data_IF_257515094885
#
_entry.id   IF_257515094885
#
_cell.length_a   1.000
_cell.length_b   1.000
_cell.length_c   1.000
_cell.angle_alpha   90.00
_cell.angle_beta   90.00
_cell.angle_gamma   90.00
#
_symmetry.space_group_name_H-M   'P 1'
#
loop_
_entity.id
_entity.type
_entity.pdbx_description
1 polymer ?
#
# COMPACT_ATOMS: atom_id res chain seq x y z
N UNK A 1 20.52 -31.57 -9.76
CA UNK A 1 19.55 -30.90 -10.53
C UNK A 1 19.71 -29.81 -11.08
N UNK A 2 20.13 -29.00 -11.82
CA UNK A 2 20.24 -27.63 -12.44
C UNK A 2 19.65 -27.11 -12.18
N UNK A 3 20.15 -25.72 -11.05
CA UNK A 3 19.48 -24.72 -11.22
C UNK A 3 19.11 -23.59 -12.02
N UNK A 4 18.20 -23.90 -13.26
CA UNK A 4 18.15 -23.47 -14.57
C UNK A 4 17.46 -22.53 -14.36
N UNK A 5 17.59 -20.79 -13.53
CA UNK A 5 16.91 -19.68 -13.56
C UNK A 5 18.09 -18.38 -13.56
N UNK A 6 19.14 -18.46 -13.99
CA UNK A 6 20.03 -17.03 -14.26
C UNK A 6 19.27 -16.63 -15.72
N UNK A 7 18.76 -15.92 -15.03
CA UNK A 7 18.50 -14.83 -15.98
C UNK A 7 19.63 -14.04 -16.60
N UNK A 8 19.72 -13.82 -17.95
CA UNK A 8 20.86 -13.42 -18.50
C UNK A 8 20.86 -12.18 -17.95
N UNK A 9 21.97 -11.43 -17.62
CA UNK A 9 21.51 -9.41 -16.76
C UNK A 9 22.08 -9.06 -18.63
N UNK A 10 20.81 -8.37 -19.02
CA UNK A 10 20.90 -7.83 -20.49
C UNK A 10 21.29 -6.33 -20.04
N UNK A 11 22.19 -6.09 -20.58
CA UNK A 11 23.16 -4.65 -20.34
C UNK A 11 23.00 -3.76 -21.30
N UNK A 12 22.04 -2.82 -21.95
CA UNK A 12 21.43 -2.32 -22.77
C UNK A 12 21.28 -0.65 -22.19
N UNK A 13 21.22 0.23 -23.32
CA UNK A 13 20.97 1.61 -23.29
C UNK A 13 20.04 1.47 -24.28
N UNK A 14 19.41 0.88 -25.07
CA UNK A 14 18.21 1.18 -25.91
C UNK A 14 17.14 1.01 -24.94
N UNK A 15 16.50 2.42 -25.28
CA UNK A 15 15.05 2.48 -24.61
C UNK A 15 13.94 1.66 -25.22
N UNK A 16 14.13 0.91 -26.16
CA UNK A 16 13.15 0.38 -27.12
C UNK A 16 13.30 -1.07 -26.36
N UNK A 17 14.19 -1.79 -25.96
CA UNK A 17 14.49 -3.06 -25.31
C UNK A 17 14.39 -2.96 -24.04
N UNK A 18 14.93 -1.39 -23.16
CA UNK A 18 14.01 -1.26 -21.72
C UNK A 18 12.58 -1.52 -21.64
N UNK A 19 11.79 -1.01 -22.60
CA UNK A 19 10.48 -0.82 -22.39
C UNK A 19 9.87 -1.93 -22.84
N UNK A 20 10.36 -3.01 -24.03
CA UNK A 20 9.91 -4.15 -24.02
C UNK A 20 10.07 -5.24 -22.51
N UNK A 21 11.13 -5.37 -22.21
CA UNK A 21 11.61 -5.60 -21.01
C UNK A 21 10.75 -5.03 -19.67
N UNK A 22 10.31 -3.63 -19.82
CA UNK A 22 9.44 -3.48 -18.67
C UNK A 22 7.69 -4.22 -18.99
N UNK A 23 7.58 -3.99 -19.99
CA UNK A 23 5.72 -4.21 -20.70
C UNK A 23 5.69 -5.89 -20.44
N UNK A 24 7.10 -6.72 -20.42
CA UNK A 24 6.64 -8.27 -20.44
C UNK A 24 7.13 -8.57 -18.82
N UNK A 25 7.85 -7.79 -18.20
CA UNK A 25 8.25 -7.80 -16.29
C UNK A 25 6.81 -7.72 -15.45
N UNK A 26 5.97 -6.53 -15.81
CA UNK A 26 4.82 -5.79 -15.44
C UNK A 26 3.35 -6.94 -15.85
N UNK A 27 3.59 -7.44 -17.14
CA UNK A 27 2.39 -8.20 -17.68
C UNK A 27 1.76 -9.10 -16.71
N UNK A 28 1.94 -9.35 -15.45
CA UNK A 28 1.38 -10.39 -14.71
C UNK A 28 -0.17 -9.34 -13.71
N UNK A 29 0.58 -8.14 -13.52
CA UNK A 29 -0.41 -6.77 -13.42
C UNK A 29 -0.99 -5.86 -14.37
N UNK A 30 -2.33 -6.24 -14.40
CA UNK A 30 -3.39 -5.56 -15.52
C UNK A 30 -3.38 -4.22 -15.54
N UNK A 31 -2.98 -3.93 -14.07
CA UNK A 31 -3.13 -2.30 -13.67
C UNK A 31 -2.19 -1.48 -14.19
N UNK A 32 -0.85 -1.93 -14.93
CA UNK A 32 -0.15 -1.52 -15.72
C UNK A 32 -0.60 -0.95 -16.97
N UNK A 33 -1.47 -2.05 -17.54
CA UNK A 33 -1.77 -1.65 -18.64
C UNK A 33 -2.05 -0.13 -19.61
N UNK A 34 -2.80 0.88 -18.90
CA UNK A 34 -2.98 2.06 -19.09
C UNK A 34 -1.88 2.99 -19.08
N UNK A 35 -1.58 2.88 -18.28
CA UNK A 35 -0.15 3.89 -18.27
C UNK A 35 0.63 3.07 -19.20
N UNK A 36 0.87 2.03 -19.65
CA UNK A 36 1.87 1.25 -20.98
C UNK A 36 1.16 2.14 -22.33
N UNK A 37 -0.18 1.90 -22.44
CA UNK A 37 -1.02 2.60 -23.36
C UNK A 37 -0.57 3.83 -23.52
N UNK A 38 -0.51 4.51 -22.90
CA UNK A 38 -0.24 6.18 -22.64
C UNK A 38 1.29 6.76 -22.79
N UNK A 39 2.08 5.59 -22.78
CA UNK A 39 3.37 5.92 -23.25
C UNK A 39 4.20 5.33 -23.98
N UNK A 40 3.35 4.12 -24.49
CA UNK A 40 4.36 3.34 -25.76
C UNK A 40 4.24 4.26 -26.71
N UNK A 41 3.20 5.06 -27.74
CA UNK A 41 3.33 5.53 -28.25
C UNK A 41 4.94 6.92 -28.73
N UNK A 42 5.03 7.17 -27.27
CA UNK A 42 5.84 8.01 -26.80
C UNK A 42 7.19 8.06 -27.08
N UNK A 43 7.58 6.44 -26.53
CA UNK A 43 8.96 5.48 -26.56
C UNK A 43 9.12 5.30 -28.02
N UNK A 44 8.20 4.99 -28.56
CA UNK A 44 8.39 4.37 -29.71
C UNK A 44 8.44 5.54 -30.84
N UNK A 45 7.97 6.67 -30.70
CA UNK A 45 8.55 7.90 -31.20
C UNK A 45 10.01 8.38 -31.17
N UNK A 46 10.61 8.02 -29.42
CA UNK A 46 11.87 8.58 -29.48
C UNK A 46 12.49 7.69 -29.52
N UNK A 47 12.66 6.52 -29.91
CA UNK A 47 13.45 5.32 -29.93
C UNK A 47 13.48 5.41 -31.81
N UNK A 48 12.81 5.48 -32.53
CA UNK A 48 12.41 5.81 -33.94
C UNK A 48 14.18 6.93 -33.90
N UNK A 49 14.09 7.75 -33.34
CA UNK A 49 15.31 9.07 -33.56
C UNK A 49 17.22 8.95 -32.80
N UNK A 50 16.14 8.15 -31.25
CA UNK A 50 17.84 8.35 -30.06
C UNK A 50 17.02 7.17 -29.23
N UNK A 51 17.33 5.56 -29.89
CA UNK A 51 17.28 4.55 -29.07
C UNK A 51 18.60 4.72 -27.73
N UNK A 52 19.14 5.21 -27.95
CA UNK A 52 20.59 4.84 -27.20
C UNK A 52 20.67 6.10 -26.24
N UNK A 53 19.94 7.53 -26.34
CA UNK A 53 19.80 8.93 -26.10
C UNK A 53 21.68 9.34 -26.38
N UNK A 54 22.22 8.91 -27.61
CA UNK A 54 23.56 9.41 -27.89
C UNK A 54 23.63 10.34 -29.30
N UNK A 55 22.65 10.44 -29.99
CA UNK A 55 22.22 10.61 -31.02
C UNK A 55 22.21 12.40 -31.37
N UNK A 56 21.45 12.79 -30.00
CA UNK A 56 22.00 14.23 -30.17
C UNK A 56 22.59 14.93 -28.78
N UNK A 57 23.55 14.08 -28.89
CA UNK A 57 24.61 14.39 -27.72
C UNK A 57 25.84 14.39 -28.20
N UNK A 58 26.03 13.92 -29.44
CA UNK A 58 27.10 13.47 -30.77
C UNK A 58 26.88 13.90 -31.90
N UNK A 59 27.60 14.79 -32.81
CA UNK A 59 27.73 15.11 -33.79
C UNK A 59 27.76 13.84 -35.57
N UNK A 60 28.46 12.80 -34.78
CA UNK A 60 29.19 11.71 -35.50
C UNK A 60 28.80 10.75 -34.48
N UNK A 61 28.19 9.15 -35.22
CA UNK A 61 28.39 7.96 -35.04
C UNK A 61 29.92 7.81 -34.60
N UNK A 62 30.01 6.53 -33.81
CA UNK A 62 31.65 5.71 -33.51
C UNK A 62 31.91 5.68 -34.51
N UNK A 63 31.42 5.54 -35.99
CA UNK A 63 31.33 5.08 -37.45
C UNK A 63 32.43 6.25 -37.96
N UNK A 64 31.51 7.56 -37.96
CA UNK A 64 32.47 8.67 -38.37
C UNK A 64 31.32 9.09 -38.74
N UNK A 65 30.18 8.46 -39.18
CA UNK A 65 28.88 9.04 -39.89
C UNK A 65 27.90 10.01 -39.14
N UNK A 66 27.68 11.48 -40.09
CA UNK A 66 26.59 12.02 -39.35
C UNK A 66 25.81 11.64 -38.36
N UNK A 67 24.84 12.04 -37.16
CA UNK A 67 23.73 11.66 -36.97
C UNK A 67 23.10 12.49 -37.39
N UNK A 68 21.45 12.11 -37.66
CA UNK A 68 20.41 12.99 -37.90
C UNK A 68 19.66 13.18 -39.67
N UNK A 69 21.03 12.72 -40.51
CA UNK A 69 20.97 12.69 -41.91
C UNK A 69 19.56 12.90 -42.64
N UNK A 70 18.81 12.33 -41.90
CA UNK A 70 17.63 12.45 -43.16
C UNK A 70 16.20 12.91 -41.82
N UNK A 71 16.28 13.86 -40.88
CA UNK A 71 15.55 14.86 -39.64
C UNK A 71 15.99 15.88 -39.91
N UNK A 72 15.99 16.85 -41.36
CA UNK A 72 16.58 17.63 -41.86
C UNK A 72 15.72 19.39 -41.09
N UNK A 73 14.55 19.06 -40.21
CA UNK A 73 14.64 19.94 -39.14
C UNK A 73 13.30 20.05 -38.37
N UNK A 74 14.05 19.83 -36.59
CA UNK A 74 13.12 19.64 -35.47
C UNK A 74 12.66 20.79 -34.37
N UNK A 75 11.13 20.65 -34.97
CA UNK A 75 10.00 21.53 -34.27
C UNK A 75 10.58 21.34 -32.92
N UNK A 76 11.45 22.60 -31.93
CA UNK A 76 12.03 22.44 -30.54
C UNK A 76 10.66 22.73 -29.83
N UNK A 77 9.72 23.08 -30.11
CA UNK A 77 8.58 23.72 -29.03
C UNK A 77 7.33 22.44 -29.23
N UNK A 78 7.48 21.71 -30.28
CA UNK A 78 6.88 20.59 -30.09
C UNK A 78 7.51 19.61 -29.85
N UNK A 79 8.94 19.20 -29.24
CA UNK A 79 9.37 18.61 -28.73
C UNK A 79 9.60 18.59 -27.56
N UNK A 80 9.91 19.72 -26.93
CA UNK A 80 9.28 20.23 -25.44
C UNK A 80 8.17 19.99 -24.89
N UNK A 81 7.17 19.86 -25.53
CA UNK A 81 5.80 19.92 -25.47
C UNK A 81 5.67 18.32 -25.12
N UNK A 82 5.94 17.61 -25.96
CA UNK A 82 6.31 16.12 -26.07
C UNK A 82 6.70 15.73 -24.88
N UNK A 83 7.73 15.79 -24.77
CA UNK A 83 9.05 15.59 -23.46
C UNK A 83 8.44 15.96 -22.00
N UNK A 84 7.71 17.37 -22.03
CA UNK A 84 7.47 17.43 -20.79
C UNK A 84 6.24 16.17 -20.39
N UNK A 85 5.46 16.08 -21.49
CA UNK A 85 4.31 14.94 -21.37
C UNK A 85 4.95 13.54 -21.07
N UNK A 86 5.74 12.76 -21.71
CA UNK A 86 6.19 11.91 -21.71
C UNK A 86 7.06 12.01 -20.27
N UNK A 87 7.63 12.70 -19.76
CA UNK A 87 8.66 13.20 -18.24
C UNK A 87 7.46 12.68 -17.40
N UNK A 88 5.99 13.57 -17.65
CA UNK A 88 5.14 13.90 -16.44
C UNK A 88 4.31 12.01 -16.35
N UNK A 89 4.45 11.67 -17.40
CA UNK A 89 3.45 10.04 -17.51
C UNK A 89 4.38 8.88 -16.51
N UNK A 90 5.66 9.21 -17.45
CA UNK A 90 6.95 8.08 -16.47
C UNK A 90 7.31 8.49 -14.98
N UNK A 91 6.83 10.12 -14.92
CA UNK A 91 6.59 9.91 -13.02
C UNK A 91 5.93 9.17 -12.39
N UNK A 92 4.55 9.45 -13.25
CA UNK A 92 3.32 9.00 -12.30
C UNK A 92 3.23 7.59 -12.91
N UNK A 93 4.12 6.88 -13.88
CA UNK A 93 4.26 5.74 -13.15
C UNK A 93 5.38 5.14 -12.25
N UNK A 94 6.47 5.66 -12.20
CA UNK A 94 7.41 5.67 -10.76
C UNK A 94 6.41 5.37 -9.66
N UNK A 95 5.91 6.46 -9.47
CA UNK A 95 5.20 6.46 -8.28
C UNK A 95 4.49 5.62 -8.12
N UNK A 96 3.44 5.06 -9.23
CA UNK A 96 2.59 3.83 -9.26
C UNK A 96 3.29 2.37 -8.82
N UNK A 97 4.48 2.32 -9.57
CA UNK A 97 5.41 1.16 -9.38
C UNK A 97 5.39 1.24 -8.23
N UNK A 98 6.25 2.23 -7.35
CA UNK A 98 6.58 2.18 -5.91
C UNK A 98 5.43 2.15 -5.24
N UNK A 99 3.91 2.53 -5.26
CA UNK A 99 2.45 2.28 -4.47
C UNK A 99 2.73 0.29 -4.48
N UNK A 100 2.46 -0.12 -5.79
CA UNK A 100 2.35 -1.65 -6.04
C UNK A 100 3.31 -1.85 -5.19
N UNK A 101 4.64 -1.93 -5.47
CA UNK A 101 5.45 -2.52 -4.30
C UNK A 101 5.46 -2.93 -3.27
N UNK A 102 4.83 -1.25 -2.81
CA UNK A 102 4.32 -1.44 -1.11
C UNK A 102 3.33 -2.27 -0.69
N UNK A 103 2.23 -2.57 -1.52
CA UNK A 103 0.99 -3.24 -1.59
C UNK A 103 1.41 -4.72 -2.00
N UNK A 104 2.53 -5.01 -2.87
CA UNK A 104 3.17 -6.55 -2.82
C UNK A 104 3.28 -6.84 -1.52
N UNK A 105 4.48 -5.97 -1.10
CA UNK A 105 5.05 -6.41 0.13
C UNK A 105 3.76 -6.55 1.39
N UNK A 106 2.87 -6.27 1.46
CA UNK A 106 2.27 -6.97 2.57
C UNK A 106 1.42 -8.44 2.21
N UNK A 107 1.82 -8.74 1.03
CA UNK A 107 1.84 -10.60 0.26
C UNK A 107 0.05 -11.05 0.56
N UNK A 108 -0.37 -9.84 0.14
CA UNK A 108 -1.90 -9.69 0.05
C UNK A 108 -2.08 -10.40 -1.19
N UNK A 109 -1.84 -11.51 -1.99
CA UNK A 109 -1.88 -12.24 -3.08
C UNK A 109 -2.22 -13.99 -2.98
N UNK A 110 -2.93 -14.20 -4.20
CA UNK A 110 -2.79 -15.19 -4.09
C UNK A 110 -2.70 -16.12 -5.73
N UNK A 111 -1.32 -16.83 -5.75
CA UNK A 111 -1.18 -16.79 -7.01
C UNK A 111 -0.50 -15.64 -7.96
N UNK A 112 -1.29 -15.49 -9.22
CA UNK A 112 -1.44 -14.39 -10.03
C UNK A 112 -2.32 -13.14 -9.72
N UNK A 113 -3.29 -13.36 -8.16
CA UNK A 113 -4.36 -12.78 -8.05
C UNK A 113 -3.93 -11.75 -7.18
N UNK A 114 -3.62 -10.21 -7.53
CA UNK A 114 -3.41 -9.18 -6.86
C UNK A 114 -4.74 -8.77 -5.49
N UNK A 115 -4.15 -7.86 -4.53
CA UNK A 115 -4.73 -7.45 -3.85
C UNK A 115 -6.48 -6.96 -4.16
N UNK A 116 -6.42 -6.61 -5.46
CA UNK A 116 -7.63 -5.42 -6.08
C UNK A 116 -8.88 -6.75 -6.05
N UNK A 117 -8.24 -7.83 -7.06
CA UNK A 117 -8.98 -9.06 -7.27
C UNK A 117 -9.80 -9.56 -5.95
N UNK A 118 -8.58 -9.48 -5.11
CA UNK A 118 -9.51 -10.72 -3.58
C UNK A 118 -10.37 -9.74 -3.26
N UNK A 119 -10.03 -8.30 -3.28
CA UNK A 119 -11.26 -7.87 -2.58
C UNK A 119 -12.53 -7.62 -3.62
N UNK A 120 -12.71 -7.84 -4.98
CA UNK A 120 -13.60 -7.68 -5.65
C UNK A 120 -14.14 -9.41 -5.12
N UNK A 121 -13.76 -10.58 -5.43
CA UNK A 121 -13.85 -11.74 -4.75
C UNK A 121 -14.38 -11.62 -3.34
N UNK A 122 -14.20 -10.78 -2.39
CA UNK A 122 -14.48 -10.47 -0.70
C UNK A 122 -15.94 -10.29 -1.49
N UNK A 123 -15.93 -9.16 -1.47
CA UNK A 123 -17.66 -8.75 -2.35
C UNK A 123 -18.29 -9.26 -2.92
N UNK A 124 -17.98 -10.31 -3.40
CA UNK A 124 -19.33 -11.43 -4.45
C UNK A 124 -19.37 -12.45 -3.56
N UNK A 125 -18.44 -12.61 -2.26
CA UNK A 125 -18.72 -13.44 -1.06
C UNK A 125 -20.06 -13.09 -0.30
N UNK A 126 -21.11 -14.33 -0.33
CA UNK A 126 -22.37 -13.81 0.99
C UNK A 126 -21.46 -13.68 2.14
N UNK A 127 -22.61 -13.16 3.20
CA UNK A 127 -22.01 -13.18 4.69
C UNK A 127 -21.71 -14.73 5.20
N UNK A 128 -20.75 -14.67 5.38
CA UNK A 128 -20.31 -15.98 6.57
C UNK A 128 -21.12 -16.81 6.91
N UNK A 129 -22.18 -16.51 7.87
CA UNK A 129 -22.85 -17.31 8.51
C UNK A 129 -24.32 -17.85 8.14
N UNK A 130 -24.18 -17.60 6.26
CA UNK A 130 -25.07 -18.09 5.28
C UNK A 130 -23.71 -19.57 4.94
N UNK A 131 -22.87 -19.63 5.23
CA UNK A 131 -21.72 -20.76 4.49
C UNK A 131 -22.39 -22.21 4.89
N UNK A 132 -22.84 -21.89 6.33
CA UNK A 132 -23.35 -23.49 6.84
C UNK A 132 -24.88 -24.06 6.06
N UNK A 133 -25.62 -23.20 5.49
CA UNK A 133 -26.79 -23.22 5.50
C UNK A 133 -26.65 -24.62 4.61
N UNK A 134 -27.56 -25.63 4.91
CA UNK A 134 -27.98 -26.70 4.31
C UNK A 134 -28.69 -26.46 2.50
N UNK A 135 -29.02 -25.66 2.43
CA UNK A 135 -29.57 -25.72 0.99
C UNK A 135 -28.96 -25.72 -0.73
N UNK A 136 -27.42 -25.47 0.06
CA UNK A 136 -26.46 -25.91 -0.95
C UNK A 136 -25.79 -24.49 -2.11
N UNK A 137 -26.61 -23.46 -1.53
CA UNK A 137 -26.31 -22.23 -1.98
C UNK A 137 -25.35 -21.76 -2.13
N UNK A 138 -24.17 -21.64 -1.25
CA UNK A 138 -22.75 -21.63 -1.22
C UNK A 138 -21.73 -22.20 -1.93
N UNK A 139 -22.21 -23.86 -2.33
CA UNK A 139 -21.43 -24.43 -3.19
C UNK A 139 -21.40 -23.63 -4.63
N UNK A 140 -22.74 -23.21 -4.53
CA UNK A 140 -23.01 -22.70 -6.01
C UNK A 140 -22.34 -21.43 -6.18
N UNK A 141 -22.52 -20.55 -5.24
CA UNK A 141 -21.68 -19.19 -5.53
C UNK A 141 -20.60 -19.79 -5.60
N UNK A 142 -19.53 -20.42 -4.94
CA UNK A 142 -18.53 -20.45 -5.06
C UNK A 142 -17.99 -20.93 -6.88
N UNK A 143 -18.93 -22.26 -7.16
CA UNK A 143 -18.62 -22.32 -8.94
C UNK A 143 -19.16 -21.22 -9.59
N UNK A 144 -19.89 -20.54 -9.38
CA UNK A 144 -20.08 -18.83 -9.96
C UNK A 144 -18.63 -18.22 -9.85
N UNK A 145 -18.41 -17.73 -8.63
CA UNK A 145 -16.81 -17.12 -8.33
C UNK A 145 -15.63 -17.53 -9.17
N UNK A 146 -15.68 -18.87 -9.21
CA UNK A 146 -14.44 -19.77 -9.89
C UNK A 146 -14.82 -19.32 -11.80
N UNK A 147 -16.03 -19.42 -12.28
CA UNK A 147 -16.11 -19.49 -13.29
C UNK A 147 -16.08 -17.58 -13.66
N UNK A 148 -16.63 -16.54 -12.88
CA UNK A 148 -16.10 -15.47 -12.93
C UNK A 148 -14.59 -14.88 -13.31
N UNK A 149 -13.89 -15.23 -11.92
CA UNK A 149 -12.53 -15.48 -11.97
C UNK A 149 -11.51 -15.87 -12.72
N UNK A 150 -11.81 -17.11 -13.41
CA UNK A 150 -10.98 -18.04 -13.89
C UNK A 150 -10.23 -18.89 -13.07
N UNK A 151 -11.16 -19.13 -11.80
CA UNK A 151 -10.03 -19.59 -10.22
C UNK A 151 -10.64 -21.30 -10.55
N UNK A 152 -9.22 -21.95 -10.19
CA UNK A 152 -9.12 -23.64 -9.77
C UNK A 152 -10.07 -23.37 -7.98
N UNK A 153 -10.18 -24.79 -8.11
CA UNK A 153 -11.11 -24.80 -6.11
C UNK A 153 -9.82 -24.75 -5.02
N UNK A 154 -8.66 -24.97 -5.13
CA UNK A 154 -7.65 -24.78 -4.72
C UNK A 154 -7.04 -23.39 -4.24
N UNK A 155 -7.42 -22.69 -5.64
CA UNK A 155 -6.67 -21.07 -5.45
C UNK A 155 -8.04 -20.69 -4.79
N UNK A 156 -9.35 -20.27 -4.72
CA UNK A 156 -10.27 -20.17 -4.26
C UNK A 156 -10.64 -20.38 -3.08
N UNK A 157 -9.64 -21.51 -2.37
CA UNK A 157 -9.83 -21.55 -1.12
C UNK A 157 -9.06 -20.97 -0.17
N UNK A 158 -7.73 -20.68 -1.11
CA UNK A 158 -6.80 -19.58 -0.48
C UNK A 158 -7.38 -18.81 -0.17
N UNK A 159 -7.78 -17.87 -1.51
CA UNK A 159 -8.36 -16.50 -1.31
C UNK A 159 -9.11 -16.65 -0.55
N UNK A 160 -10.27 -17.29 -0.03
CA UNK A 160 -10.85 -17.20 0.83
C UNK A 160 -10.69 -17.60 2.23
N UNK A 161 -9.79 -18.74 2.49
CA UNK A 161 -8.86 -18.28 4.20
C UNK A 161 -8.28 -17.31 4.40
N UNK A 162 -7.19 -16.24 3.21
CA UNK A 162 -6.77 -14.98 3.04
C UNK A 162 -8.05 -14.03 3.13
N UNK A 163 -8.84 -13.60 2.81
CA UNK A 163 -10.55 -12.90 3.09
C UNK A 163 -10.63 -12.88 4.95
N UNK A 164 -10.64 -14.49 4.98
CA UNK A 164 -10.87 -14.28 6.77
C UNK A 164 -10.48 -13.91 7.75
N UNK A 165 -8.97 -13.86 7.64
CA UNK A 165 -7.62 -13.42 7.93
C UNK A 165 -6.97 -11.91 7.87
N UNK A 166 -7.77 -11.53 7.17
CA UNK A 166 -7.16 -10.18 6.84
C UNK A 166 -8.11 -9.16 7.50
N UNK A 167 -7.71 -8.17 7.97
CA UNK A 167 -8.18 -7.08 8.65
C UNK A 167 -9.64 -6.44 7.67
N UNK A 168 -8.68 -5.88 6.33
CA UNK A 168 -9.48 -5.62 5.10
C UNK A 168 -10.86 -6.32 5.02
N UNK A 169 -10.61 -7.18 4.56
CA UNK A 169 -11.31 -7.89 3.88
C UNK A 169 -12.61 -9.08 4.35
N UNK A 170 -12.61 -9.52 5.82
CA UNK A 170 -13.08 -10.32 6.81
C UNK A 170 -14.10 -9.36 7.27
N UNK A 171 -14.54 -8.38 7.45
CA UNK A 171 -15.33 -7.57 7.13
C UNK A 171 -16.58 -7.62 6.32
N UNK A 172 -15.89 -7.60 4.71
CA UNK A 172 -16.96 -7.63 3.75
C UNK A 172 -17.71 -9.15 3.57
N UNK A 173 -17.17 -9.88 4.23
CA UNK A 173 -18.04 -11.40 4.56
C UNK A 173 -19.04 -11.20 5.94
N UNK A 174 -18.92 -10.42 6.72
CA UNK A 174 -19.83 -10.04 7.81
C UNK A 174 -19.01 -10.78 8.80
N UNK A 175 -17.56 -10.48 9.18
CA UNK A 175 -16.74 -11.12 9.89
C UNK A 175 -15.58 -9.79 10.50
N UNK A 176 -15.82 -9.02 11.62
CA UNK A 176 -14.65 -8.30 11.67
C UNK A 176 -13.92 -8.76 12.62
N UNK A 177 -12.65 -8.77 12.38
CA UNK A 177 -11.19 -9.27 13.22
C UNK A 177 -11.44 -7.90 14.32
N UNK A 178 -11.46 -7.99 15.48
CA UNK A 178 -10.89 -7.14 16.44
C UNK A 178 -9.68 -7.45 16.98
N UNK A 179 -8.89 -6.08 16.94
CA UNK A 179 -8.04 -5.90 17.71
C UNK A 179 -8.01 -6.37 19.10
N UNK A 180 -6.78 -7.14 20.20
CA UNK A 180 -7.53 -7.77 21.37
C UNK A 180 -6.39 -6.80 22.31
N UNK A 181 -5.31 -6.10 21.68
CA UNK A 181 -4.07 -5.27 22.37
C UNK A 181 -4.63 -3.85 23.05
N UNK A 182 -5.89 -3.68 22.95
CA UNK A 182 -6.09 -2.32 23.48
C UNK A 182 -7.88 -2.85 23.97
N UNK A 183 -8.17 -2.41 24.99
CA UNK A 183 -9.85 -2.49 25.28
C UNK A 183 -10.63 -1.31 25.46
N UNK A 184 -11.80 -1.07 25.06
CA UNK A 184 -12.82 0.09 24.41
C UNK A 184 -12.47 0.95 25.69
N UNK A 185 -12.50 0.81 26.96
CA UNK A 185 -11.48 0.97 28.24
C UNK A 185 -10.86 2.15 28.14
N UNK A 186 -9.67 1.60 27.78
CA UNK A 186 -8.42 1.85 28.09
C UNK A 186 -8.33 3.25 26.89
N UNK A 187 -9.02 2.80 25.50
CA UNK A 187 -9.00 3.48 24.41
C UNK A 187 -10.01 4.99 25.15
N UNK A 188 -10.99 4.81 25.46
CA UNK A 188 -11.48 5.73 25.95
C UNK A 188 -10.67 6.61 27.49
N UNK A 189 -10.70 6.05 28.31
CA UNK A 189 -9.25 6.90 29.79
C UNK A 189 -8.27 7.26 28.99
N UNK A 190 -7.58 6.92 27.51
CA UNK A 190 -6.71 7.60 26.50
C UNK A 190 -7.51 9.00 26.03
N UNK A 191 -8.45 8.77 25.56
CA UNK A 191 -8.62 9.97 24.74
C UNK A 191 -9.23 10.70 25.89
N UNK A 192 -9.63 10.70 26.73
CA UNK A 192 -10.12 12.04 27.90
C UNK A 192 -8.83 12.22 28.54
N UNK A 193 -7.30 11.88 28.52
CA UNK A 193 -6.27 12.39 29.47
C UNK A 193 -6.02 13.04 28.12
N UNK A 194 -5.74 12.84 27.10
CA UNK A 194 -5.41 13.71 25.99
C UNK A 194 -5.95 14.91 25.58
N UNK A 195 -7.24 14.62 25.59
CA UNK A 195 -7.95 15.70 25.38
C UNK A 195 -7.55 16.68 26.86
N UNK A 196 -7.71 16.64 27.73
CA UNK A 196 -7.32 17.49 29.02
C UNK A 196 -5.47 17.74 28.64
N UNK A 197 -5.06 16.87 28.32
CA UNK A 197 -3.29 17.27 28.34
C UNK A 197 -3.52 18.33 26.70
N UNK A 198 -4.41 18.33 25.76
CA UNK A 198 -4.25 19.26 24.92
C UNK A 198 -4.65 20.58 25.36
N UNK A 199 -5.53 21.02 26.57
CA UNK A 199 -6.43 22.24 27.32
C UNK A 199 -4.58 22.35 27.74
N UNK A 200 -4.62 21.51 28.95
CA UNK A 200 -3.63 22.24 29.84
C UNK A 200 -1.94 22.77 29.79
N UNK A 201 -1.57 22.12 28.31
CA UNK A 201 0.03 22.44 27.64
C UNK A 201 -0.69 23.68 27.42
N UNK A 202 -1.28 24.20 27.15
CA UNK A 202 -1.33 25.97 26.69
C UNK A 202 -1.92 27.00 28.02
N UNK A 203 -1.94 25.99 28.98
CA UNK A 203 -1.92 27.16 30.46
C UNK A 203 -1.03 26.79 31.61
N UNK A 204 -0.44 25.86 31.16
CA UNK A 204 0.62 25.08 31.96
C UNK A 204 1.94 25.18 31.65
N UNK A 205 3.19 25.04 32.34
CA UNK A 205 4.48 24.60 32.06
C UNK A 205 4.46 23.63 31.30
N UNK A 206 4.32 23.46 29.97
CA UNK A 206 5.21 21.99 29.02
C UNK A 206 5.15 21.30 29.57
N UNK A 207 6.33 21.07 30.18
CA UNK A 207 7.18 20.19 30.88
C UNK A 207 6.44 18.92 32.01
N UNK A 208 6.24 20.04 33.07
CA UNK A 208 5.27 19.41 33.85
C UNK A 208 3.94 18.71 33.72
N UNK A 209 3.46 19.44 32.82
CA UNK A 209 1.67 18.96 32.31
C UNK A 209 2.27 17.32 31.43
N UNK A 210 3.60 17.15 30.60
CA UNK A 210 3.59 16.27 29.60
C UNK A 210 3.83 15.13 31.10
N UNK A 211 4.74 15.58 32.02
CA UNK A 211 5.20 14.85 33.09
C UNK A 211 3.97 13.55 33.88
N UNK A 212 3.00 14.86 34.53
CA UNK A 212 1.93 14.62 34.61
C UNK A 212 0.91 13.65 34.08
N UNK A 213 1.04 14.15 32.69
CA UNK A 213 -0.31 13.03 32.34
C UNK A 213 0.46 11.93 31.94
N UNK A 214 2.00 11.76 31.46
CA UNK A 214 2.39 9.99 31.14
C UNK A 214 2.21 9.69 32.31
N UNK A 215 2.61 9.89 33.87
CA UNK A 215 2.20 9.13 34.71
C UNK A 215 0.86 8.86 34.70
N UNK A 216 -0.72 9.62 34.24
CA UNK A 216 -2.05 9.33 34.35
C UNK A 216 -1.88 7.97 33.64
N UNK A 217 -1.74 8.55 32.39
CA UNK A 217 -1.84 7.42 31.37
C UNK A 217 -0.88 5.94 31.78
N UNK A 218 0.44 5.86 32.78
CA UNK A 218 0.22 4.69 32.78
C UNK A 218 -0.02 4.14 33.74
N UNK A 219 -0.62 4.62 34.40
CA UNK A 219 -1.90 3.83 35.71
C UNK A 219 -3.08 3.63 35.07
N UNK A 220 -3.63 4.31 34.24
CA UNK A 220 -5.05 3.88 33.47
C UNK A 220 -5.14 2.74 32.23
N UNK A 221 -3.48 3.36 31.65
CA UNK A 221 -3.76 2.56 29.93
C UNK A 221 -2.35 1.56 30.11
N UNK A 222 -3.18 -0.36 30.21
CA UNK A 222 -1.91 -1.13 30.07
C UNK A 222 -0.84 -0.98 28.66
N UNK A 223 0.42 -1.18 29.24
CA UNK A 223 1.82 -1.21 28.29
C UNK A 223 1.31 -1.69 27.37
N UNK A 224 0.36 -3.11 26.88
CA UNK A 224 -0.09 -3.63 25.64
C UNK A 224 -0.14 -2.26 25.17
N UNK A 225 -1.44 -1.98 25.79
CA UNK A 225 -2.55 -0.66 25.09
C UNK A 225 -1.73 0.34 24.97
N UNK A 226 -0.98 1.10 25.41
CA UNK A 226 0.01 2.16 24.91
C UNK A 226 1.09 1.48 23.65
N UNK A 227 1.64 0.28 23.31
CA UNK A 227 1.63 -0.34 22.14
C UNK A 227 0.79 -0.26 21.22
N UNK A 228 -0.45 -0.65 21.27
CA UNK A 228 -1.63 -0.38 20.42
C UNK A 228 -1.68 0.81 20.07
N UNK A 229 -1.76 1.96 20.87
CA UNK A 229 -2.23 2.95 20.42
C UNK A 229 -0.61 3.75 19.34
N UNK A 230 0.39 3.29 19.93
CA UNK A 230 1.43 4.17 19.15
C UNK A 230 1.37 3.67 17.74
N UNK A 231 1.10 2.17 17.48
CA UNK A 231 1.23 1.48 16.38
C UNK A 231 -0.07 2.30 15.68
N UNK A 232 -1.41 2.10 15.87
CA UNK A 232 -1.89 2.77 15.86
C UNK A 232 -2.38 4.05 15.00
N UNK A 233 -1.83 4.71 15.92
CA UNK A 233 -1.20 6.24 14.86
C UNK A 233 -0.28 5.85 14.20
N UNK A 234 0.74 5.16 13.88
CA UNK A 234 1.76 5.03 13.09
C UNK A 234 0.47 4.68 11.40
N UNK A 235 -0.05 3.63 11.74
CA UNK A 235 -0.89 3.28 10.66
C UNK A 235 -1.84 4.71 10.05
N UNK A 236 -2.15 5.17 10.98
CA UNK A 236 -3.53 6.61 10.37
C UNK A 236 -2.54 7.49 10.10
N UNK A 237 -1.42 8.02 10.63
CA UNK A 237 -0.59 8.92 10.27
C UNK A 237 0.01 8.58 8.21
N UNK A 238 0.74 7.35 8.73
CA UNK A 238 1.46 7.10 7.54
C UNK A 238 0.47 6.45 6.05
N UNK A 239 -0.74 5.99 6.92
CA UNK A 239 -1.86 5.48 5.90
C UNK A 239 -1.28 4.17 5.48
N UNK A 240 -0.72 3.37 6.63
CA UNK A 240 -0.41 2.19 6.79
C UNK A 240 -0.92 1.34 6.07
N UNK A 241 -1.07 0.14 5.80
CA UNK A 241 -1.92 -1.28 5.03
C UNK A 241 -1.83 -2.22 6.87
N UNK A 242 -3.08 -2.43 7.12
CA UNK A 242 -3.65 -2.82 8.52
C UNK A 242 -2.91 -4.01 8.61
N UNK A 243 -2.08 -4.70 7.52
CA UNK A 243 -0.69 -6.03 7.93
C UNK A 243 0.23 -5.58 8.68
N UNK A 244 0.16 -4.12 8.63
CA UNK A 244 1.47 -3.45 9.27
C UNK A 244 1.37 -3.62 10.50
N UNK A 245 0.24 -3.69 11.08
CA UNK A 245 0.27 -3.64 12.56
C UNK A 245 0.48 -5.03 13.60
N UNK A 246 0.63 -6.07 13.38
CA UNK A 246 1.27 -6.95 13.84
C UNK A 246 2.85 -6.51 14.07
N UNK A 247 3.03 -6.38 12.95
CA UNK A 247 4.86 -6.20 12.78
C UNK A 247 5.23 -5.07 13.68
N UNK A 248 4.69 -3.82 13.17
CA UNK A 248 4.61 -2.58 13.61
C UNK A 248 4.39 -2.82 15.80
N UNK A 249 3.53 -3.60 15.87
CA UNK A 249 3.34 -3.56 17.43
C UNK A 249 4.36 -4.35 18.05
N UNK A 250 5.18 -5.55 17.80
CA UNK A 250 6.22 -6.23 17.80
C UNK A 250 7.53 -4.94 17.99
N UNK A 251 7.42 -4.23 17.03
CA UNK A 251 8.65 -3.24 17.24
C UNK A 251 8.54 -2.50 18.44
N UNK A 252 7.18 -1.27 18.58
CA UNK A 252 6.78 -1.08 19.74
C UNK A 252 7.26 -1.71 21.20
N UNK A 253 6.96 -2.78 21.23
CA UNK A 253 7.23 -3.71 22.37
C UNK A 253 8.98 -4.00 22.44
N UNK A 254 9.45 -3.51 21.84
CA UNK A 254 11.03 -2.74 21.94
C UNK A 254 11.22 -1.76 22.51
N UNK A 255 10.37 -0.79 22.34
CA UNK A 255 10.76 0.78 22.52
C UNK A 255 10.26 0.98 24.35
N UNK A 256 11.21 1.91 24.64
CA UNK A 256 10.55 2.55 25.87
C UNK A 256 9.32 2.69 25.76
N UNK A 257 8.27 2.80 26.99
CA UNK A 257 6.87 2.89 27.19
C UNK A 257 6.91 4.84 27.17
N UNK A 258 8.06 4.55 28.25
CA UNK A 258 7.88 6.40 28.81
C UNK A 258 8.45 7.14 26.66
N UNK A 259 9.26 6.85 26.07
CA UNK A 259 9.37 7.52 24.83
C UNK A 259 7.95 7.51 23.96
N UNK A 260 7.34 6.23 23.97
CA UNK A 260 6.05 6.33 23.18
C UNK A 260 5.25 6.84 23.72
N UNK A 261 4.86 7.14 25.04
CA UNK A 261 4.05 8.60 25.21
C UNK A 261 3.95 10.19 25.43
N UNK A 262 5.79 10.21 25.50
CA UNK A 262 5.65 11.64 25.07
C UNK A 262 6.01 11.98 23.87
N UNK A 263 6.33 11.00 23.14
CA UNK A 263 6.54 11.41 21.48
C UNK A 263 5.56 10.85 20.56
N UNK A 264 4.94 10.08 20.97
CA UNK A 264 4.22 9.22 20.07
C UNK A 264 2.26 9.92 20.54
N UNK A 265 2.45 9.41 21.66
CA UNK A 265 0.80 10.06 22.25
C UNK A 265 0.22 11.45 22.79
N UNK A 266 1.40 12.16 23.19
CA UNK A 266 1.77 13.60 23.80
C UNK A 266 2.58 14.47 23.11
N UNK A 267 2.87 13.90 21.59
CA UNK A 267 3.85 14.16 20.90
C UNK A 267 3.52 15.65 20.30
N UNK A 268 2.00 15.85 19.42
CA UNK A 268 1.27 16.50 18.55
C UNK A 268 -0.17 16.45 18.66
N UNK A 269 -0.83 17.52 18.51
CA UNK A 269 -2.03 17.82 18.52
C UNK A 269 -3.09 17.06 17.72
N UNK A 270 -2.62 16.16 17.43
CA UNK A 270 -3.38 15.36 15.84
C UNK A 270 -3.26 13.75 16.60
N UNK A 271 -3.33 13.31 17.36
CA UNK A 271 -2.82 11.89 18.04
C UNK A 271 -3.91 11.36 17.76
N UNK A 272 -5.13 11.73 18.27
CA UNK A 272 -6.52 11.10 18.41
C UNK A 272 -6.99 11.23 17.08
N UNK A 273 -7.08 11.94 16.27
CA UNK A 273 -7.47 11.77 14.84
C UNK A 273 -6.94 10.71 14.15
N UNK A 274 -5.36 10.75 14.32
CA UNK A 274 -4.42 9.51 13.69
C UNK A 274 -4.56 7.97 14.53
N UNK A 275 -4.97 8.12 15.64
CA UNK A 275 -5.61 7.20 16.10
C UNK A 275 -6.74 6.15 15.18
N UNK A 276 -7.93 7.22 15.15
CA UNK A 276 -9.24 7.44 14.92
C UNK A 276 -8.85 6.53 13.62
N UNK A 277 -7.87 7.30 12.55
CA UNK A 277 -7.46 6.83 11.30
C UNK A 277 -7.06 5.75 11.06
N UNK A 278 -6.19 4.94 11.85
CA UNK A 278 -5.76 4.08 11.85
C UNK A 278 -6.86 2.52 12.49
N UNK A 279 -8.07 2.44 13.17
CA UNK A 279 -9.06 1.92 13.53
C UNK A 279 -9.55 1.57 12.41
N UNK A 280 -9.87 3.24 11.44
CA UNK A 280 -10.99 3.02 10.32
C UNK A 280 -9.78 1.75 9.01
N UNK A 281 -8.73 2.32 9.04
CA UNK A 281 -7.74 1.44 8.39
C UNK A 281 -8.12 -0.31 8.71
N UNK A 282 -7.47 -0.44 9.94
CA UNK A 282 -8.03 -1.63 10.36
C UNK A 282 -9.31 -1.98 10.56
N UNK A 283 -10.49 -1.27 10.29
CA UNK A 283 -11.77 -2.14 9.95
C UNK A 283 -12.35 -1.98 11.52
N UNK A 284 -12.03 -1.45 12.57
CA UNK A 284 -12.30 -1.08 13.84
C UNK A 284 -13.95 -0.62 14.01
N UNK A 285 -14.94 -1.26 13.40
CA UNK A 285 -15.81 -0.46 13.09
C UNK A 285 -16.38 -0.69 14.63
N UNK A 286 -16.79 -1.94 15.87
CA UNK A 286 -17.11 -1.96 16.88
C UNK A 286 -16.40 -0.68 17.48
N UNK A 287 -14.91 -0.87 17.74
CA UNK A 287 -14.42 -0.06 18.83
C UNK A 287 -14.75 1.07 18.73
N UNK A 288 -15.03 1.75 16.78
CA UNK A 288 -15.33 3.12 16.72
C UNK A 288 -16.54 3.58 16.85
N UNK A 289 -17.38 2.86 16.78
CA UNK A 289 -18.86 3.21 17.65
C UNK A 289 -19.25 3.25 18.67
N UNK A 290 -18.45 2.52 19.53
CA UNK A 290 -18.07 2.55 21.31
C UNK A 290 -17.35 3.94 21.72
N UNK A 291 -17.23 4.92 20.60
CA UNK A 291 -16.34 5.69 21.39
C UNK A 291 -17.26 7.20 21.53
#
# INVERSE_FOLDING_TARGET
MSNGNTQQIIITHEISTLWEMFKKQTSFEPRFLESINEIEEYINDFSQIDDTGEVFRYPLTAGGDKHLQHLNVVNLLSFKERYIELSSKLKTLDYYSSFLITEYEQRTFVGNLSRDVISKIATDLPNIESWKASDGNFTKIKEEIKQKYDLSSTTLSKVINLIKENFEFAPLIGKELIITDISINELKDFFELYEEFLIERHTNDSNNTIESKSTLIKEKVSQNAIYSLAQLYDIGYFRLYPEEYEKGLEMKKNEDVDVLIRYYLLGNGIVKEKILAGLKICRQTKLLESL
#
